data_IF_119041877667
#
_entry.id   IF_119041877667
#
_cell.length_a   1.000
_cell.length_b   1.000
_cell.length_c   1.000
_cell.angle_alpha   90.00
_cell.angle_beta   90.00
_cell.angle_gamma   90.00
#
_symmetry.space_group_name_H-M   'P 1'
#
loop_
_entity.id
_entity.type
_entity.pdbx_description
1 polymer ?
#
# COMPACT_ATOMS: atom_id res chain seq x y z
N UNK A 1 14.87 7.88 -8.15
CA UNK A 1 13.52 6.69 -8.43
C UNK A 1 13.94 5.72 -8.05
N UNK A 2 13.12 4.92 -7.03
CA UNK A 2 13.26 3.52 -6.69
C UNK A 2 12.67 2.42 -7.39
N UNK A 3 13.10 1.42 -7.75
CA UNK A 3 12.27 0.15 -8.51
C UNK A 3 11.33 -0.75 -7.02
N UNK A 4 9.98 -0.77 -7.36
CA UNK A 4 8.97 -0.97 -6.95
C UNK A 4 9.25 -2.82 -6.16
N UNK A 5 8.89 -3.15 -5.26
CA UNK A 5 9.70 -4.70 -4.64
C UNK A 5 8.74 -5.76 -5.76
N UNK A 6 7.60 -5.37 -6.41
CA UNK A 6 6.83 -6.10 -7.44
C UNK A 6 7.61 -5.79 -8.90
N UNK A 7 8.57 -5.31 -9.33
CA UNK A 7 9.12 -5.16 -10.30
C UNK A 7 8.64 -4.39 -11.61
N UNK A 8 8.83 -4.70 -12.78
CA UNK A 8 8.38 -4.22 -13.98
C UNK A 8 7.14 -3.97 -13.52
N UNK A 9 6.27 -5.22 -13.64
CA UNK A 9 4.54 -5.32 -13.57
C UNK A 9 4.20 -4.77 -12.19
N UNK A 10 5.12 -4.06 -11.38
CA UNK A 10 3.99 -3.80 -10.50
C UNK A 10 2.83 -2.49 -10.23
N UNK A 11 3.04 -1.87 -11.36
CA UNK A 11 2.17 -0.84 -11.49
C UNK A 11 1.73 -0.11 -10.09
N UNK A 12 2.23 0.36 -9.48
CA UNK A 12 2.28 1.72 -8.33
C UNK A 12 0.67 2.26 -8.83
N UNK A 13 -0.40 2.27 -7.57
CA UNK A 13 -1.48 3.33 -7.81
C UNK A 13 -1.65 3.94 -7.11
N UNK A 14 -2.93 2.99 -5.63
CA UNK A 14 -2.97 4.39 -4.61
C UNK A 14 -1.85 4.71 -3.70
N UNK A 15 -1.89 5.62 -2.90
CA UNK A 15 -0.94 6.19 -2.56
C UNK A 15 -1.13 7.01 -1.51
N UNK A 16 -0.55 7.42 -0.33
CA UNK A 16 -0.84 8.01 0.88
C UNK A 16 0.72 8.13 2.06
N UNK A 17 0.47 9.22 2.48
CA UNK A 17 1.60 9.21 3.12
C UNK A 17 1.17 9.27 5.06
N UNK A 18 1.73 8.60 5.98
CA UNK A 18 1.31 8.84 7.32
C UNK A 18 2.33 9.65 7.85
N UNK A 19 1.85 10.29 8.89
CA UNK A 19 2.70 11.48 9.69
C UNK A 19 3.72 11.33 10.22
N UNK A 20 4.42 9.82 10.28
CA UNK A 20 5.63 9.33 10.68
C UNK A 20 6.76 9.55 9.30
N UNK A 21 5.97 9.80 8.12
CA UNK A 21 6.81 10.64 6.76
C UNK A 21 7.00 8.63 5.87
N UNK A 22 6.22 7.54 6.52
CA UNK A 22 6.10 6.71 5.53
C UNK A 22 5.20 6.62 4.79
N UNK A 23 5.53 6.54 3.30
CA UNK A 23 4.88 5.95 1.97
C UNK A 23 4.34 4.94 1.87
N UNK A 24 2.64 4.97 1.45
CA UNK A 24 2.39 3.46 1.23
C UNK A 24 1.12 3.54 0.31
N UNK A 25 1.65 2.37 -0.35
CA UNK A 25 1.03 2.20 -1.74
C UNK A 25 0.83 1.00 -2.11
N UNK A 26 -0.52 0.98 -3.18
CA UNK A 26 -0.71 -0.83 -3.44
C UNK A 26 0.56 -0.80 -4.69
N UNK A 27 0.54 -1.91 -5.06
CA UNK A 27 0.64 -2.47 -6.33
C UNK A 27 -0.43 -3.28 -6.91
N UNK A 28 -0.76 -2.59 -7.85
CA UNK A 28 -2.15 -3.18 -8.92
C UNK A 28 -1.78 -4.23 -9.81
N UNK A 29 -0.60 -4.38 -10.42
CA UNK A 29 -0.16 -5.10 -11.46
C UNK A 29 0.13 -6.51 -11.27
N UNK A 30 0.25 -6.56 -9.65
CA UNK A 30 0.59 -8.33 -9.24
C UNK A 30 -0.75 -9.09 -8.72
N UNK A 31 -0.57 -9.98 -8.46
CA UNK A 31 -1.76 -11.00 -8.17
C UNK A 31 -1.50 -12.36 -6.91
N UNK A 32 -1.79 -11.99 -5.74
CA UNK A 32 -2.98 -10.84 -5.08
C UNK A 32 -1.82 -9.66 -5.27
N UNK A 33 -2.87 -8.32 -4.92
CA UNK A 33 -2.15 -6.83 -5.19
C UNK A 33 -1.36 -7.12 -4.04
N UNK A 34 -0.67 -6.24 -3.94
CA UNK A 34 0.19 -5.77 -2.68
C UNK A 34 0.19 -4.68 -1.68
N UNK A 35 0.14 -4.38 -0.98
CA UNK A 35 0.36 -3.18 -0.10
C UNK A 35 1.42 -3.31 0.24
N UNK A 36 2.38 -1.74 0.24
CA UNK A 36 4.31 -1.37 0.05
C UNK A 36 3.80 -0.11 1.23
N UNK A 37 5.04 -0.59 1.58
CA UNK A 37 5.71 0.55 2.84
C UNK A 37 6.80 0.82 2.16
N UNK A 38 7.32 1.91 2.02
CA UNK A 38 8.26 2.69 1.72
C UNK A 38 8.81 3.78 2.55
N UNK A 39 10.03 3.58 3.14
CA UNK A 39 10.58 4.65 4.13
C UNK A 39 11.69 5.41 3.09
N UNK A 40 11.57 6.58 3.21
CA UNK A 40 12.71 7.44 2.23
C UNK A 40 14.14 7.97 2.72
N UNK A 41 13.64 7.75 3.55
CA UNK A 41 15.26 7.85 4.44
C UNK A 41 16.07 6.65 4.67
N UNK A 42 15.51 5.20 4.59
CA UNK A 42 16.49 4.44 4.51
C UNK A 42 16.66 3.54 3.36
N UNK A 43 15.09 4.17 2.27
CA UNK A 43 15.71 3.76 0.71
C UNK A 43 14.81 1.93 0.97
N UNK A 44 14.35 1.63 2.34
CA UNK A 44 13.57 0.68 2.33
C UNK A 44 12.45 0.52 2.19
N UNK A 45 11.62 -0.91 1.74
CA UNK A 45 10.74 -1.43 1.31
C UNK A 45 10.01 -2.36 2.23
N UNK A 46 9.09 -2.46 2.58
CA UNK A 46 8.38 -3.21 3.15
C UNK A 46 6.99 -3.95 2.38
N UNK A 47 6.23 -5.26 2.04
CA UNK A 47 5.37 -5.51 1.57
C UNK A 47 4.47 -6.74 1.65
N UNK A 48 3.39 -6.47 1.73
CA UNK A 48 2.52 -7.48 2.36
C UNK A 48 1.50 -7.94 1.45
N UNK A 49 0.74 -8.98 0.98
CA UNK A 49 0.04 -8.98 0.02
C UNK A 49 -1.55 -8.55 0.96
N UNK A 50 -2.27 -8.34 -0.04
CA UNK A 50 -4.09 -7.86 0.74
C UNK A 50 -4.53 -9.06 0.87
N UNK A 51 -5.22 -9.26 1.79
CA UNK A 51 -5.89 -10.30 2.05
C UNK A 51 -7.00 -11.12 1.34
N UNK A 52 -7.86 -9.86 0.81
CA UNK A 52 -8.68 -10.51 -0.01
C UNK A 52 -8.25 -10.22 -1.66
N UNK A 53 -7.25 -9.98 -1.96
CA UNK A 53 -6.29 -9.66 -3.37
C UNK A 53 -6.78 -8.09 -3.66
N UNK A 54 -7.34 -7.46 -3.28
CA UNK A 54 -7.48 -5.90 -3.65
C UNK A 54 -8.49 -5.85 -4.43
N UNK A 55 -8.46 -6.59 -5.67
CA UNK A 55 -8.50 -6.28 -6.71
C UNK A 55 -8.33 -5.11 -7.29
N UNK A 56 -8.40 -3.65 -7.15
CA UNK A 56 -7.69 -2.72 -7.16
C UNK A 56 -8.16 -1.80 -7.03
N UNK A 57 -7.03 -0.69 -6.01
CA UNK A 57 -6.98 0.20 -5.19
C UNK A 57 -6.50 1.38 -5.73
N UNK A 58 -7.86 2.47 -5.53
CA UNK A 58 -7.60 3.78 -6.27
C UNK A 58 -7.66 4.70 -5.31
N UNK A 59 -7.91 4.65 -3.97
CA UNK A 59 -8.14 5.16 -2.92
C UNK A 59 -7.31 5.04 -1.75
N UNK A 60 -6.82 5.80 -0.79
CA UNK A 60 -6.19 5.50 -0.14
C UNK A 60 -6.27 6.68 1.50
N UNK A 61 -6.28 6.45 2.15
CA UNK A 61 -6.14 7.38 3.64
C UNK A 61 -5.19 7.24 4.57
N UNK A 62 -4.16 7.77 4.70
CA UNK A 62 -3.62 7.61 6.30
C UNK A 62 -4.80 8.49 6.98
N UNK A 63 -4.48 7.94 8.79
CA UNK A 63 -5.26 8.41 9.86
C UNK A 63 -4.02 9.49 10.48
N UNK A 64 -4.45 10.21 11.59
CA UNK A 64 -3.34 11.01 12.57
C UNK A 64 -3.12 9.89 13.67
N UNK A 65 -3.64 8.60 13.75
CA UNK A 65 -2.89 7.71 14.81
C UNK A 65 -1.67 6.67 13.88
N UNK A 66 -1.65 6.83 12.58
CA UNK A 66 -0.78 6.22 11.64
C UNK A 66 -1.79 4.92 11.04
N UNK A 67 -2.84 4.42 11.00
CA UNK A 67 -3.32 3.92 10.64
C UNK A 67 -3.28 3.78 8.82
N UNK A 68 -4.18 2.74 7.90
CA UNK A 68 -4.35 3.23 6.73
C UNK A 68 -5.33 2.21 6.12
N UNK A 69 -6.18 3.02 5.46
CA UNK A 69 -7.30 2.91 4.74
C UNK A 69 -7.26 2.39 3.25
N UNK A 70 -7.66 1.28 2.93
CA UNK A 70 -7.64 0.66 1.57
C UNK A 70 -9.23 0.87 1.15
N UNK A 71 -9.48 1.20 -0.21
CA UNK A 71 -10.82 0.73 -0.56
C UNK A 71 -10.64 -0.17 -1.99
N UNK A 72 -10.63 -1.68 -1.77
CA UNK A 72 -10.34 -2.41 -2.27
C UNK A 72 -11.43 -2.96 -3.40
N UNK A 73 -11.50 -2.00 -4.19
CA UNK A 73 -12.95 -1.68 -5.08
C UNK A 73 -13.39 -3.19 -5.81
N UNK A 74 -12.09 -3.85 -6.58
CA UNK A 74 -12.71 -4.98 -7.31
C UNK A 74 -12.89 -5.77 -6.70
N UNK A 75 -13.34 -5.98 -5.18
CA UNK A 75 -13.37 -7.40 -4.34
C UNK A 75 -14.31 -6.60 -3.31
N UNK A 76 -15.01 -5.71 -3.42
CA UNK A 76 -16.34 -5.11 -2.33
C UNK A 76 -15.52 -4.80 -0.87
N UNK A 77 -14.32 -4.56 -0.55
CA UNK A 77 -13.95 -4.32 0.50
C UNK A 77 -13.20 -3.19 1.29
N UNK A 78 -13.12 -3.37 2.57
CA UNK A 78 -12.19 -2.41 3.01
C UNK A 78 -11.28 -2.72 3.89
N UNK A 79 -10.17 -2.18 4.12
CA UNK A 79 -8.87 -3.12 4.20
C UNK A 79 -8.03 -1.95 5.63
N UNK A 80 -7.16 -2.38 5.93
CA UNK A 80 -6.91 -1.81 6.99
C UNK A 80 -5.39 -1.83 7.45
N UNK A 81 -4.57 -1.19 7.42
CA UNK A 81 -2.99 -1.62 7.94
C UNK A 81 -3.13 -1.15 9.14
N UNK A 82 -3.08 -1.86 10.33
CA UNK A 82 -2.60 -1.11 11.59
C UNK A 82 -1.34 -0.97 11.86
N UNK A 83 -1.65 0.31 12.60
CA UNK A 83 -0.39 0.84 12.89
C UNK A 83 0.38 -0.47 13.92
N UNK A 84 1.72 -1.04 13.62
CA UNK A 84 1.93 -1.75 14.86
C UNK A 84 2.68 -1.11 16.21
N UNK A 85 2.73 -1.66 17.21
CA UNK A 85 2.59 -1.05 18.19
C UNK A 85 4.19 -0.25 18.56
#
# INVERSE_FOLDING_TARGET
MWPSPGGAGSAPYGITITPDGLVWYSESGVKPNTIIQFNPKTEQFARAAIPSGGGTVRNMAATSDGRVYLACSGVNKVGVVERLP
#
